data_IF_141609279588
#
_entry.id   IF_141609279588
#
_cell.length_a   1.000
_cell.length_b   1.000
_cell.length_c   1.000
_cell.angle_alpha   90.00
_cell.angle_beta   90.00
_cell.angle_gamma   90.00
#
_symmetry.space_group_name_H-M   'P 1'
#
loop_
_entity.id
_entity.type
_entity.pdbx_description
1 polymer ?
#
# COMPACT_ATOMS: atom_id res chain seq x y z
N UNK A 1 48.72 -42.43 -32.86
CA UNK A 1 47.50 -43.15 -31.94
C UNK A 1 47.52 -42.33 -31.15
N UNK A 2 46.04 -42.14 -30.79
CA UNK A 2 45.52 -40.97 -30.36
C UNK A 2 45.67 -41.28 -28.70
N UNK A 3 45.85 -39.81 -28.17
CA UNK A 3 46.53 -39.64 -26.80
C UNK A 3 45.26 -39.59 -25.94
N UNK A 4 44.25 -39.50 -25.22
CA UNK A 4 43.26 -39.26 -24.94
C UNK A 4 43.78 -38.54 -23.09
N UNK A 5 44.11 -37.64 -23.27
CA UNK A 5 44.57 -35.97 -22.30
C UNK A 5 42.90 -35.90 -21.38
N UNK A 6 42.67 -36.71 -20.17
CA UNK A 6 41.19 -37.10 -19.44
C UNK A 6 41.53 -35.52 -18.50
N UNK A 7 40.93 -34.45 -18.95
CA UNK A 7 40.88 -33.38 -18.11
C UNK A 7 39.59 -33.21 -17.04
N UNK A 8 40.13 -33.78 -16.15
CA UNK A 8 39.26 -33.61 -14.53
C UNK A 8 38.48 -32.12 -14.39
N UNK A 9 37.06 -31.90 -15.18
CA UNK A 9 36.69 -30.86 -15.02
C UNK A 9 36.08 -30.67 -13.64
N UNK A 10 36.81 -29.63 -12.63
CA UNK A 10 36.90 -29.14 -11.15
C UNK A 10 35.47 -28.00 -11.14
N UNK A 11 34.61 -29.12 -10.62
CA UNK A 11 33.39 -28.67 -10.46
C UNK A 11 33.49 -27.62 -9.09
N UNK A 12 33.04 -26.13 -9.00
CA UNK A 12 33.57 -25.30 -8.50
C UNK A 12 32.02 -25.14 -7.71
N UNK A 13 31.85 -25.63 -6.13
CA UNK A 13 30.76 -25.70 -5.30
C UNK A 13 30.42 -24.18 -5.42
N UNK A 14 29.00 -24.35 -6.07
CA UNK A 14 28.79 -22.47 -6.56
C UNK A 14 27.93 -22.53 -4.77
N UNK A 15 29.38 -21.03 -4.22
CA UNK A 15 28.37 -20.19 -3.21
C UNK A 15 26.96 -20.10 -3.03
N UNK A 16 26.41 -20.59 -1.73
CA UNK A 16 24.87 -20.29 -1.97
C UNK A 16 24.48 -19.12 -2.10
N UNK A 17 23.28 -18.91 -3.28
CA UNK A 17 22.27 -17.92 -3.23
C UNK A 17 21.33 -17.41 -1.88
N UNK A 18 22.27 -16.27 -1.45
CA UNK A 18 21.42 -16.19 -0.04
C UNK A 18 20.26 -15.38 -0.24
N UNK A 19 19.27 -16.15 -0.23
CA UNK A 19 18.15 -16.17 0.02
C UNK A 19 17.70 -14.56 0.29
N UNK A 20 17.22 -13.55 -0.91
CA UNK A 20 16.70 -12.24 -0.29
C UNK A 20 15.52 -12.64 0.36
N UNK A 21 15.29 -12.24 1.20
CA UNK A 21 13.95 -12.53 2.20
C UNK A 21 13.95 -10.58 2.34
N UNK A 22 12.37 -10.92 2.22
CA UNK A 22 11.70 -9.12 2.20
C UNK A 22 11.07 -9.70 3.68
N UNK A 23 11.08 -9.17 4.51
CA UNK A 23 9.75 -8.51 5.16
C UNK A 23 8.77 -7.45 4.80
N UNK A 24 7.81 -7.70 5.11
CA UNK A 24 6.95 -6.56 5.32
C UNK A 24 5.97 -6.45 6.24
N UNK A 25 5.80 -5.14 6.60
CA UNK A 25 4.67 -4.76 7.75
C UNK A 25 3.08 -4.88 6.73
N UNK A 26 2.73 -5.85 7.60
CA UNK A 26 1.15 -5.64 7.04
C UNK A 26 0.37 -5.43 7.82
N UNK A 27 -0.67 -4.09 7.66
CA UNK A 27 -1.62 -3.81 9.40
C UNK A 27 -2.91 -3.88 8.98
N UNK A 28 -3.50 -4.55 9.66
CA UNK A 28 -5.30 -4.89 9.22
C UNK A 28 -6.43 -4.04 10.10
N UNK A 29 -7.00 -3.26 9.32
CA UNK A 29 -7.67 -2.37 9.81
C UNK A 29 -9.85 -3.42 9.65
N UNK A 30 -10.28 -2.71 10.29
CA UNK A 30 -11.61 -2.92 10.30
C UNK A 30 -12.43 -2.29 9.92
N UNK A 31 -13.33 -2.10 8.39
CA UNK A 31 -14.44 -1.13 8.38
C UNK A 31 -15.71 -1.01 8.80
N UNK A 32 -15.80 0.03 9.84
CA UNK A 32 -16.89 0.56 10.00
C UNK A 32 -17.47 1.52 9.12
N UNK A 33 -19.45 0.96 8.89
CA UNK A 33 -19.98 1.46 7.76
C UNK A 33 -20.76 2.19 8.30
N UNK A 34 -21.01 2.75 9.79
CA UNK A 34 -22.18 3.35 10.95
C UNK A 34 -23.17 2.10 11.28
N UNK A 35 -23.93 2.51 12.35
CA UNK A 35 -25.07 2.10 12.89
C UNK A 35 -26.13 2.14 12.60
N UNK A 36 -26.53 2.06 11.12
CA UNK A 36 -27.79 2.56 11.35
C UNK A 36 -28.54 1.22 10.98
N UNK A 37 -29.47 1.41 12.01
CA UNK A 37 -30.57 -0.19 12.09
C UNK A 37 -30.85 -0.77 10.89
N UNK A 38 -30.26 -1.75 10.58
CA UNK A 38 -30.79 -2.66 9.61
C UNK A 38 -29.58 -2.71 8.28
N UNK A 39 -28.70 -2.01 8.52
CA UNK A 39 -27.99 -1.81 7.38
C UNK A 39 -26.36 -2.61 8.10
N UNK A 40 -26.33 -3.74 8.51
CA UNK A 40 -24.46 -4.67 8.22
C UNK A 40 -24.48 -4.46 6.87
N UNK A 41 -23.44 -3.73 6.09
CA UNK A 41 -23.34 -3.72 4.59
C UNK A 41 -22.27 -4.24 5.27
N UNK A 42 -21.75 -4.98 3.55
CA UNK A 42 -20.41 -5.29 2.85
C UNK A 42 -19.87 -4.31 2.58
N UNK A 43 -18.60 -3.44 2.80
CA UNK A 43 -17.96 -2.70 2.26
C UNK A 43 -17.09 -3.66 0.62
N UNK A 44 -18.22 -2.56 0.17
CA UNK A 44 -17.73 -3.59 -1.50
C UNK A 44 -17.30 -1.94 -2.23
N UNK A 45 -16.00 -1.98 -2.57
CA UNK A 45 -15.43 -0.93 -3.31
C UNK A 45 -15.19 -1.36 -4.51
N UNK A 46 -15.58 -2.55 -4.92
CA UNK A 46 -15.38 -2.91 -6.53
C UNK A 46 -15.77 -1.90 -7.41
N UNK A 47 -17.03 -1.88 -7.35
CA UNK A 47 -17.45 -0.32 -8.35
C UNK A 47 -16.94 1.31 -8.50
N UNK A 48 -16.45 1.20 -6.99
CA UNK A 48 -15.44 2.56 -7.04
C UNK A 48 -14.56 2.40 -7.50
N UNK A 49 -13.21 1.45 -7.16
CA UNK A 49 -12.25 1.25 -7.88
C UNK A 49 -12.30 1.04 -9.60
N UNK A 50 -13.53 0.38 -10.15
CA UNK A 50 -13.20 0.33 -11.33
C UNK A 50 -13.61 1.81 -11.99
N UNK A 51 -14.50 2.72 -11.09
CA UNK A 51 -14.61 4.33 -12.06
C UNK A 51 -13.28 4.71 -11.51
N UNK A 52 -12.59 4.61 -10.40
CA UNK A 52 -11.34 5.66 -9.89
C UNK A 52 -10.58 5.18 -11.24
N UNK A 53 -10.53 3.63 -11.79
CA UNK A 53 -9.24 3.49 -12.63
C UNK A 53 -9.16 4.06 -13.87
N UNK A 54 -10.40 4.31 -14.57
CA UNK A 54 -11.14 5.34 -15.43
C UNK A 54 -10.61 6.47 -15.19
N UNK A 55 -10.37 7.36 -14.26
CA UNK A 55 -9.96 8.80 -14.34
C UNK A 55 -8.74 9.21 -14.89
N UNK A 56 -8.77 9.59 -15.87
CA UNK A 56 -7.44 9.93 -16.58
C UNK A 56 -6.26 11.03 -15.61
N UNK A 57 -4.88 10.51 -15.82
CA UNK A 57 -3.78 11.50 -15.24
C UNK A 57 -3.49 12.65 -15.99
N UNK A 58 -4.49 13.79 -15.47
CA UNK A 58 -4.20 14.80 -16.30
C UNK A 58 -4.27 15.89 -14.62
N UNK A 59 -3.44 17.01 -14.81
CA UNK A 59 -3.59 18.03 -14.07
C UNK A 59 -4.77 18.67 -13.68
N UNK A 60 -4.93 18.77 -12.51
CA UNK A 60 -6.39 19.47 -11.68
C UNK A 60 -7.34 18.84 -12.03
N UNK A 61 -7.11 16.90 -13.04
CA UNK A 61 -8.33 16.23 -12.95
C UNK A 61 -8.93 15.56 -11.54
N UNK A 62 -9.33 14.83 -11.61
CA UNK A 62 -10.34 14.49 -10.13
C UNK A 62 -9.72 13.19 -9.55
N UNK A 63 -8.58 12.81 -10.14
CA UNK A 63 -7.62 11.74 -10.17
C UNK A 63 -7.06 12.72 -8.86
N UNK A 64 -6.06 13.47 -9.02
CA UNK A 64 -5.42 14.45 -8.04
C UNK A 64 -6.05 15.13 -7.44
N UNK A 65 -6.36 15.42 -5.94
CA UNK A 65 -6.49 16.21 -4.76
C UNK A 65 -6.15 16.52 -4.00
N UNK A 66 -6.30 17.86 -4.18
CA UNK A 66 -4.64 18.93 -2.96
C UNK A 66 -4.92 18.19 -1.81
N UNK A 67 -3.75 17.92 -0.98
CA UNK A 67 -3.75 17.78 0.23
C UNK A 67 -3.19 18.95 1.09
N UNK A 68 -2.41 19.64 0.25
CA UNK A 68 -1.65 20.81 0.83
C UNK A 68 -1.33 22.26 -0.77
N UNK A 69 -1.20 23.24 -0.36
CA UNK A 69 -0.23 23.93 -1.94
C UNK A 69 0.50 22.81 -2.22
N UNK A 70 1.26 22.30 -1.68
CA UNK A 70 2.76 21.65 -2.52
C UNK A 70 2.76 20.22 -2.79
N UNK A 71 1.38 19.36 -1.99
CA UNK A 71 1.35 17.70 -2.04
C UNK A 71 -0.13 17.31 -3.24
N UNK A 72 -0.20 16.49 -3.36
CA UNK A 72 -1.16 15.82 -4.13
C UNK A 72 -1.22 14.44 -3.42
N UNK A 73 -2.56 14.42 -3.68
CA UNK A 73 -3.20 12.80 -3.22
C UNK A 73 -3.52 12.20 -4.53
N UNK A 74 -3.05 10.85 -4.93
CA UNK A 74 -3.63 9.90 -5.74
C UNK A 74 -3.44 8.89 -5.77
N UNK A 75 -4.55 7.71 -7.07
CA UNK A 75 -4.17 6.36 -6.36
C UNK A 75 -4.04 5.69 -7.91
N UNK A 76 -3.77 4.13 -7.56
CA UNK A 76 -3.38 2.93 -8.67
C UNK A 76 -4.27 1.94 -8.25
N UNK A 77 -5.30 2.13 -8.93
CA UNK A 77 -6.15 0.89 -9.02
C UNK A 77 -5.38 -0.67 -9.62
N UNK A 78 -4.87 -1.48 -8.85
CA UNK A 78 -4.33 -3.05 -9.09
C UNK A 78 -5.54 -3.69 -9.93
N UNK A 79 -6.37 -3.45 -9.25
CA UNK A 79 -7.52 -5.18 -9.37
C UNK A 79 -8.64 -3.99 -8.94
N UNK A 80 -9.99 -4.02 -9.58
CA UNK A 80 -11.13 -3.04 -9.17
C UNK A 80 -11.90 -4.55 -8.23
N UNK A 81 -11.88 -5.78 -8.98
CA UNK A 81 -12.40 -6.96 -8.50
C UNK A 81 -11.78 -7.44 -7.04
N UNK A 82 -10.89 -7.50 -7.22
CA UNK A 82 -9.97 -8.11 -5.86
C UNK A 82 -9.71 -6.62 -4.75
N UNK A 83 -10.48 -5.50 -5.22
CA UNK A 83 -10.48 -4.53 -4.26
C UNK A 83 -9.38 -4.37 -3.72
N UNK A 84 -8.16 -4.36 -4.77
CA UNK A 84 -6.68 -3.41 -4.56
C UNK A 84 -6.23 -2.33 -5.10
N UNK A 85 -5.66 -1.54 -4.62
CA UNK A 85 -6.28 0.28 -4.73
C UNK A 85 -4.38 0.61 -4.09
N UNK A 86 -3.50 1.25 -4.42
CA UNK A 86 -2.43 2.25 -3.88
C UNK A 86 -2.94 3.52 -3.45
N UNK A 87 -2.75 4.35 -2.70
CA UNK A 87 -3.03 5.49 -1.88
C UNK A 87 -1.73 6.39 -2.08
N UNK A 88 -1.23 7.05 -3.05
CA UNK A 88 -0.01 7.59 -2.79
C UNK A 88 0.14 9.22 -2.50
N UNK A 89 1.16 9.89 -1.92
CA UNK A 89 1.03 11.42 -1.45
C UNK A 89 2.38 11.71 -2.71
N UNK A 90 1.94 12.81 -3.67
CA UNK A 90 3.19 13.18 -4.54
C UNK A 90 3.16 14.64 -4.27
N UNK A 91 4.78 14.71 -3.91
CA UNK A 91 5.26 15.73 -3.16
C UNK A 91 5.60 16.44 -4.61
N UNK A 92 5.88 17.83 -4.48
CA UNK A 92 6.54 19.07 -5.14
C UNK A 92 6.99 19.83 -4.86
N UNK A 93 7.48 19.59 -3.46
CA UNK A 93 8.21 20.36 -2.91
C UNK A 93 9.12 20.01 -1.73
N UNK A 94 10.13 20.45 -1.17
CA UNK A 94 11.20 20.35 0.18
C UNK A 94 11.73 18.60 -0.29
N UNK A 95 11.80 18.19 -1.75
CA UNK A 95 12.29 17.02 -2.07
C UNK A 95 13.57 16.89 -1.56
N UNK A 96 13.84 15.60 -1.31
CA UNK A 96 15.07 15.19 -1.01
C UNK A 96 16.32 15.95 -1.71
N UNK A 97 17.25 16.04 -1.67
CA UNK A 97 18.48 16.66 -1.87
C UNK A 97 19.46 15.45 -2.73
N UNK A 98 19.78 15.01 -3.80
CA UNK A 98 20.69 14.76 -4.29
C UNK A 98 22.31 15.08 -3.62
N UNK A 99 23.01 13.74 -3.00
CA UNK A 99 24.33 14.25 -2.11
C UNK A 99 25.42 13.60 -2.96
N UNK A 100 26.99 14.13 -3.72
CA UNK A 100 27.66 13.83 -4.32
C UNK A 100 28.83 14.43 -3.79
N UNK A 101 29.88 13.39 -3.30
CA UNK A 101 30.99 14.08 -2.64
C UNK A 101 30.97 16.09 -1.90
N UNK A 102 30.28 15.73 -1.28
CA UNK A 102 29.75 16.59 0.08
C UNK A 102 28.73 17.77 -0.81
N UNK A 103 28.79 17.81 -2.07
CA UNK A 103 27.98 18.60 -3.23
C UNK A 103 26.53 18.47 -2.85
N UNK A 104 25.78 19.26 -2.49
CA UNK A 104 24.08 18.94 -2.58
C UNK A 104 23.19 19.55 -3.57
N UNK A 105 22.73 18.35 -4.47
CA UNK A 105 21.88 19.09 -6.05
C UNK A 105 20.69 18.78 -5.44
N UNK A 106 19.23 19.88 -6.48
CA UNK A 106 18.11 19.46 -6.56
C UNK A 106 17.86 18.41 -7.26
N UNK A 107 16.83 17.51 -6.91
CA UNK A 107 16.71 16.07 -7.85
C UNK A 107 16.26 16.62 -9.02
N UNK A 108 16.60 15.66 -10.28
CA UNK A 108 16.59 16.51 -10.97
C UNK A 108 15.19 16.39 -11.84
N UNK A 109 13.81 16.57 -11.12
CA UNK A 109 12.63 16.46 -11.64
C UNK A 109 12.26 17.42 -12.32
N UNK A 110 11.48 17.68 -13.10
CA UNK A 110 10.67 18.68 -14.17
C UNK A 110 9.34 19.50 -13.01
N UNK A 111 9.10 20.52 -13.36
CA UNK A 111 8.05 21.10 -12.64
C UNK A 111 6.31 20.37 -12.32
N UNK A 112 6.51 19.61 -13.26
CA UNK A 112 4.96 18.25 -13.29
C UNK A 112 5.52 17.43 -12.67
N UNK A 113 6.68 17.15 -12.36
CA UNK A 113 7.31 15.77 -11.89
C UNK A 113 6.94 16.15 -10.14
N UNK A 114 6.91 14.96 -9.72
CA UNK A 114 7.12 14.84 -7.88
C UNK A 114 7.53 13.48 -7.47
N UNK A 115 7.78 13.36 -6.12
CA UNK A 115 8.02 12.08 -5.48
C UNK A 115 6.67 11.77 -4.72
N UNK A 116 6.48 10.12 -5.43
CA UNK A 116 5.77 9.40 -4.93
C UNK A 116 5.32 8.61 -4.03
N UNK A 117 4.84 8.72 -2.54
CA UNK A 117 4.84 7.60 -1.62
C UNK A 117 3.83 7.00 -1.40
N UNK A 118 3.83 5.73 -2.24
CA UNK A 118 2.60 4.79 -2.01
C UNK A 118 1.98 4.31 -0.60
N UNK A 119 1.24 4.04 -0.21
CA UNK A 119 0.43 3.29 0.34
C UNK A 119 -0.43 1.97 0.06
N UNK A 120 -0.22 0.74 0.18
CA UNK A 120 -0.99 -0.08 -0.46
C UNK A 120 -2.58 -0.60 0.34
N UNK A 121 -3.40 -1.36 -0.29
CA UNK A 121 -4.68 -1.33 0.06
C UNK A 121 -5.09 -2.34 -0.35
N UNK A 122 -5.87 -3.21 0.35
CA UNK A 122 -6.75 -3.90 -0.01
C UNK A 122 -7.66 -4.41 0.95
N UNK A 123 -8.87 -4.80 0.44
CA UNK A 123 -10.36 -4.64 1.05
C UNK A 123 -10.37 -6.35 0.77
N UNK A 124 -10.69 -7.12 2.27
CA UNK A 124 -11.19 -8.16 2.12
C UNK A 124 -12.78 -8.79 2.07
N UNK A 125 -13.08 -9.99 2.61
CA UNK A 125 -14.23 -10.40 3.00
C UNK A 125 -14.37 -9.65 4.28
N UNK A 126 -16.07 -9.87 4.99
CA UNK A 126 -16.04 -9.63 6.36
C UNK A 126 -15.47 -8.15 7.09
N UNK A 127 -15.36 -6.84 6.08
CA UNK A 127 -14.65 -5.51 5.84
C UNK A 127 -13.65 -5.81 7.06
N UNK A 128 -12.65 -6.47 6.65
CA UNK A 128 -11.33 -6.61 6.61
C UNK A 128 -10.66 -5.56 5.82
N UNK A 129 -9.99 -4.84 6.14
CA UNK A 129 -8.83 -4.10 5.35
C UNK A 129 -7.44 -4.29 5.40
N UNK A 130 -6.65 -4.78 4.64
CA UNK A 130 -5.24 -4.81 5.23
C UNK A 130 -4.47 -3.95 4.09
N UNK A 131 -3.34 -3.33 4.77
CA UNK A 131 -2.57 -2.01 4.36
C UNK A 131 -0.65 -2.58 4.53
N UNK A 132 -0.37 -2.19 3.27
CA UNK A 132 1.51 -2.16 3.50
C UNK A 132 1.66 -0.53 3.69
N UNK A 133 2.09 0.15 4.67
CA UNK A 133 2.24 1.17 4.83
C UNK A 133 3.44 1.67 4.17
N UNK A 134 3.63 2.60 3.67
CA UNK A 134 5.25 3.41 3.42
C UNK A 134 5.31 4.87 4.83
N UNK A 135 6.41 4.96 4.88
CA UNK A 135 6.63 5.76 6.07
C UNK A 135 6.19 6.96 5.63
N UNK A 136 6.64 8.03 4.56
CA UNK A 136 5.98 8.89 3.63
C UNK A 136 5.06 9.01 3.36
N UNK A 137 3.81 7.80 3.14
CA UNK A 137 2.80 7.76 2.31
C UNK A 137 1.64 7.86 3.24
N UNK A 138 0.34 7.87 2.13
CA UNK A 138 -0.57 8.40 2.93
C UNK A 138 -1.04 7.58 4.05
N UNK A 139 -2.00 7.74 5.05
CA UNK A 139 -2.56 7.02 5.91
C UNK A 139 -3.51 6.55 5.85
N UNK A 140 -4.36 5.40 5.75
CA UNK A 140 -4.99 4.22 5.40
C UNK A 140 -6.49 4.99 5.57
N UNK A 141 -6.53 6.11 6.50
CA UNK A 141 -7.63 7.03 7.35
C UNK A 141 -8.17 7.92 6.04
N UNK A 142 -7.16 8.53 5.19
CA UNK A 142 -7.30 8.94 3.57
C UNK A 142 -7.88 8.94 2.36
N UNK A 143 -8.06 7.34 2.57
CA UNK A 143 -8.83 6.49 1.98
C UNK A 143 -10.04 6.87 1.25
N UNK A 144 -11.12 7.26 2.17
CA UNK A 144 -12.21 7.16 1.98
C UNK A 144 -12.64 8.58 1.71
N UNK A 145 -11.95 10.22 2.22
CA UNK A 145 -12.14 11.14 1.67
C UNK A 145 -11.38 11.14 0.46
N UNK A 146 -10.43 10.73 0.12
CA UNK A 146 -9.73 10.68 -1.13
C UNK A 146 -10.99 10.42 -2.50
N UNK A 147 -11.67 9.09 -1.95
CA UNK A 147 -12.56 8.60 -2.60
C UNK A 147 -14.05 9.26 -3.16
N UNK A 148 -14.09 9.63 -1.85
CA UNK A 148 -15.89 10.93 -2.20
C UNK A 148 -14.42 12.46 -2.88
N UNK A 149 -14.05 12.56 -2.08
CA UNK A 149 -13.09 13.13 -3.47
C UNK A 149 -12.59 13.61 -5.11
N UNK A 150 -12.74 12.00 -5.44
CA UNK A 150 -12.77 11.44 -7.15
C UNK A 150 -14.11 11.81 -7.59
N UNK A 151 -15.32 12.46 -6.92
CA UNK A 151 -16.78 13.15 -7.54
C UNK A 151 -17.31 11.60 -7.89
N UNK A 152 -17.13 10.67 -7.10
CA UNK A 152 -17.63 8.98 -7.30
C UNK A 152 -18.66 8.76 -6.41
N UNK A 153 -20.26 9.88 -7.27
CA UNK A 153 -21.58 9.52 -6.73
C UNK A 153 -21.19 7.77 -6.17
N UNK A 154 -21.94 7.57 -5.07
CA UNK A 154 -21.89 6.18 -4.25
C UNK A 154 -21.01 5.39 -3.45
N UNK A 155 -19.94 6.54 -3.31
CA UNK A 155 -18.66 5.78 -2.03
C UNK A 155 -20.04 5.59 -0.62
N UNK A 156 -19.69 4.79 0.02
CA UNK A 156 -20.02 4.27 1.11
C UNK A 156 -19.53 5.04 2.31
N UNK A 157 -19.96 5.45 3.14
CA UNK A 157 -18.92 6.18 4.16
C UNK A 157 -18.51 4.89 5.00
N UNK A 158 -17.10 5.12 5.30
CA UNK A 158 -16.62 3.97 6.43
C UNK A 158 -15.54 4.61 7.33
N UNK A 159 -14.90 3.97 8.29
CA UNK A 159 -13.88 4.05 9.03
C UNK A 159 -13.52 2.96 8.99
N UNK A 160 -11.99 3.33 9.63
CA UNK A 160 -11.27 2.07 9.54
C UNK A 160 -10.49 1.94 11.10
N UNK A 161 -11.15 0.61 11.57
CA UNK A 161 -10.39 1.04 12.96
C UNK A 161 -9.11 -0.52 13.11
N UNK A 162 -8.32 0.09 13.45
CA UNK A 162 -7.12 -1.07 13.65
C UNK A 162 -7.88 -2.31 14.38
N UNK A 163 -7.53 -3.48 13.37
CA UNK A 163 -8.35 -4.83 13.98
C UNK A 163 -7.50 -5.50 15.28
N UNK A 164 -6.44 -5.41 15.15
CA UNK A 164 -4.91 -6.20 16.59
C UNK A 164 -5.58 -5.08 17.63
N UNK A 165 -6.19 -5.74 18.40
CA UNK A 165 -5.75 -4.70 20.05
C UNK A 165 -4.32 -4.58 20.34
N UNK A 166 -3.56 -3.31 20.90
CA UNK A 166 -2.17 -2.87 21.48
C UNK A 166 -1.74 -3.93 22.35
N UNK A 167 -2.66 -4.12 23.25
CA UNK A 167 -2.29 -5.92 24.35
C UNK A 167 -2.02 -7.23 23.07
N UNK A 168 -2.96 -7.28 22.49
CA UNK A 168 -2.67 -8.68 21.39
C UNK A 168 -1.07 -7.73 20.42
N UNK A 169 -1.05 -6.99 20.38
CA UNK A 169 0.24 -6.95 19.45
C UNK A 169 1.48 -6.94 20.33
N UNK A 170 1.52 -6.01 21.96
CA UNK A 170 2.68 -6.74 22.97
C UNK A 170 2.54 -7.85 23.30
N UNK A 171 1.91 -9.19 23.23
CA UNK A 171 2.30 -10.23 23.09
C UNK A 171 2.46 -10.73 21.94
N UNK A 172 2.19 -10.52 20.90
CA UNK A 172 2.84 -10.89 19.36
C UNK A 172 4.38 -10.41 19.92
N UNK A 173 4.65 -9.41 20.29
CA UNK A 173 6.07 -8.77 19.74
C UNK A 173 6.99 -9.78 20.99
N UNK A 174 6.50 -10.41 21.79
CA UNK A 174 6.91 -11.04 23.10
C UNK A 174 7.85 -12.70 21.87
N UNK A 175 6.87 -12.95 21.05
CA UNK A 175 7.12 -14.32 20.38
C UNK A 175 8.11 -13.79 19.20
N UNK A 176 9.31 -14.59 18.97
CA UNK A 176 10.72 -13.69 18.14
C UNK A 176 10.38 -14.81 17.01
N UNK A 177 9.27 -15.76 16.91
CA UNK A 177 8.68 -16.76 15.65
C UNK A 177 7.81 -17.23 15.71
N UNK A 178 6.40 -16.61 15.05
CA UNK A 178 5.28 -17.10 14.97
C UNK A 178 5.09 -17.65 13.04
N UNK A 179 4.61 -19.20 13.34
CA UNK A 179 4.58 -20.04 12.07
C UNK A 179 2.91 -20.05 11.96
N UNK A 180 1.89 -19.71 12.71
CA UNK A 180 0.60 -19.37 12.63
C UNK A 180 0.28 -18.73 13.39
N UNK A 181 -0.84 -17.70 12.66
CA UNK A 181 -1.65 -17.03 14.02
C UNK A 181 -3.10 -16.78 13.57
N UNK A 182 -3.78 -17.99 14.16
CA UNK A 182 -5.29 -17.76 14.39
C UNK A 182 -5.78 -16.43 15.08
N UNK A 183 -6.38 -15.66 14.75
CA UNK A 183 -7.12 -14.66 14.58
C UNK A 183 -8.95 -14.80 14.72
N UNK A 184 -9.34 -14.98 15.92
CA UNK A 184 -11.17 -15.13 16.08
C UNK A 184 -11.14 -13.55 15.79
N UNK A 185 -12.09 -12.89 15.03
CA UNK A 185 -12.44 -12.05 15.05
C UNK A 185 -14.10 -11.94 14.73
N UNK A 186 -14.75 -10.84 15.69
CA UNK A 186 -16.34 -10.58 15.52
C UNK A 186 -16.93 -10.23 14.50
N UNK A 187 -17.66 -10.74 14.38
CA UNK A 187 -18.46 -10.43 12.70
C UNK A 187 -18.51 -8.78 12.77
N UNK A 188 -18.77 -8.43 11.55
CA UNK A 188 -19.29 -7.09 11.65
C UNK A 188 -20.63 -6.59 11.72
N UNK A 189 -21.61 -5.55 12.54
CA UNK A 189 -22.82 -5.72 13.08
C UNK A 189 -23.51 -5.12 11.68
#
# INVERSE_FOLDING_TARGET
>A
MVNNGGGKRRITKSKPIKKLTVERDIRFFRADLGSDPGTSGMLDLSKVFARVDKLPYVKDGRRYSSVDDENSLSSWVYSASDQRISLGTIRHSGLPLVESGGVLKGLGLTDDQGLCERTHIQVFPNNIVGVVFNFYGPRVSQLNPYLVATDVRSVPVFKLDPLLREDAAIQLNHVSVIRSLELSIRPSY
#
